data_IF_902351468857
#
_entry.id   IF_902351468857
#
_cell.length_a   1.000
_cell.length_b   1.000
_cell.length_c   1.000
_cell.angle_alpha   90.00
_cell.angle_beta   90.00
_cell.angle_gamma   90.00
#
_symmetry.space_group_name_H-M   'P 1'
#
loop_
_entity.id
_entity.type
_entity.pdbx_description
1 polymer ?
#
# COMPACT_ATOMS: atom_id res chain seq x y z
N UNK A 1 -27.21 -27.66 -56.67
CA UNK A 1 -28.02 -26.59 -56.19
C UNK A 1 -29.28 -27.70 -55.07
N UNK A 2 -29.25 -27.22 -53.40
CA UNK A 2 -28.82 -26.40 -52.58
C UNK A 2 -29.36 -27.49 -51.44
N UNK A 3 -28.09 -27.20 -50.51
CA UNK A 3 -27.77 -27.39 -49.18
C UNK A 3 -28.93 -26.60 -48.31
N UNK A 4 -29.47 -27.22 -47.66
CA UNK A 4 -29.87 -26.40 -46.36
C UNK A 4 -29.88 -27.35 -44.82
N UNK A 5 -28.82 -27.26 -44.81
CA UNK A 5 -28.62 -28.02 -42.97
C UNK A 5 -29.08 -27.09 -42.70
N UNK A 6 -29.99 -27.57 -41.45
CA UNK A 6 -30.69 -26.62 -40.30
C UNK A 6 -29.64 -26.46 -39.44
N UNK A 7 -28.65 -25.37 -39.60
CA UNK A 7 -28.26 -25.13 -38.33
C UNK A 7 -28.70 -24.18 -36.87
N UNK A 8 -29.37 -25.45 -36.35
CA UNK A 8 -30.32 -25.25 -35.17
C UNK A 8 -29.95 -26.18 -34.10
N UNK A 9 -29.13 -26.87 -33.70
CA UNK A 9 -28.35 -26.81 -32.13
C UNK A 9 -27.17 -26.51 -31.87
N UNK A 10 -26.76 -25.39 -31.87
CA UNK A 10 -25.58 -24.67 -31.38
C UNK A 10 -26.08 -24.55 -29.65
N UNK A 11 -26.55 -25.36 -28.93
CA UNK A 11 -26.47 -25.11 -27.56
C UNK A 11 -25.56 -23.78 -27.27
N UNK A 12 -25.59 -23.25 -26.70
CA UNK A 12 -24.64 -21.49 -26.11
C UNK A 12 -23.97 -22.11 -25.03
N UNK A 13 -22.68 -22.54 -25.04
CA UNK A 13 -22.08 -22.89 -23.98
C UNK A 13 -22.60 -22.03 -22.75
N UNK A 14 -22.78 -22.64 -21.54
CA UNK A 14 -23.16 -22.24 -20.14
C UNK A 14 -21.52 -21.31 -20.29
N UNK A 15 -21.75 -20.49 -19.62
CA UNK A 15 -20.34 -19.36 -18.77
C UNK A 15 -19.96 -20.97 -18.18
N UNK A 16 -18.42 -21.49 -18.18
CA UNK A 16 -17.78 -22.08 -17.59
C UNK A 16 -18.12 -21.87 -16.21
N UNK A 17 -18.80 -22.01 -15.54
CA UNK A 17 -18.77 -21.68 -13.63
C UNK A 17 -17.16 -22.07 -13.04
N UNK A 18 -16.94 -21.02 -12.81
CA UNK A 18 -15.39 -21.04 -12.13
C UNK A 18 -15.15 -22.53 -11.22
N UNK A 19 -13.91 -23.01 -11.48
CA UNK A 19 -13.26 -24.80 -11.40
C UNK A 19 -13.97 -24.53 -9.29
N UNK A 20 -14.01 -23.44 -8.61
CA UNK A 20 -14.21 -24.06 -7.16
C UNK A 20 -15.86 -23.31 -6.90
N UNK A 21 -17.07 -23.98 -6.63
CA UNK A 21 -17.93 -23.61 -5.75
C UNK A 21 -17.30 -23.56 -4.22
N UNK A 22 -16.97 -21.97 -4.20
CA UNK A 22 -16.19 -21.63 -2.87
C UNK A 22 -17.47 -22.45 -1.58
N UNK A 23 -16.83 -23.15 -0.94
CA UNK A 23 -17.43 -23.70 0.30
C UNK A 23 -17.13 -22.61 1.46
N UNK A 24 -18.13 -22.69 2.21
CA UNK A 24 -18.12 -22.05 3.36
C UNK A 24 -16.91 -21.42 4.26
N UNK A 25 -16.78 -22.80 3.93
CA UNK A 25 -15.02 -22.52 4.66
C UNK A 25 -13.95 -21.35 4.03
N UNK A 26 -14.14 -21.61 2.94
CA UNK A 26 -13.22 -20.54 1.61
C UNK A 26 -13.33 -19.60 1.59
N UNK A 27 -14.46 -19.36 1.99
CA UNK A 27 -14.96 -18.18 2.23
C UNK A 27 -14.74 -17.12 3.10
N UNK A 28 -14.96 -18.18 4.74
CA UNK A 28 -14.51 -17.54 5.67
C UNK A 28 -13.56 -17.51 6.04
N UNK A 29 -12.28 -18.39 5.41
CA UNK A 29 -11.09 -18.48 5.63
C UNK A 29 -10.25 -16.85 4.48
N UNK A 30 -10.95 -16.45 3.58
CA UNK A 30 -10.64 -15.57 2.73
C UNK A 30 -11.15 -14.21 4.04
N UNK A 31 -12.01 -14.26 3.86
CA UNK A 31 -12.44 -12.99 4.97
C UNK A 31 -11.62 -12.87 6.02
N UNK A 32 -11.19 -14.09 6.92
CA UNK A 32 -10.42 -13.64 7.91
C UNK A 32 -8.62 -13.70 7.96
N UNK A 33 -8.35 -14.00 6.41
CA UNK A 33 -7.31 -13.71 6.06
C UNK A 33 -7.31 -12.38 5.66
N UNK A 34 -7.83 -11.59 4.56
CA UNK A 34 -8.30 -10.31 4.77
C UNK A 34 -8.21 -9.43 5.41
N UNK A 35 -8.88 -9.86 6.53
CA UNK A 35 -8.77 -8.81 8.04
C UNK A 35 -7.94 -8.88 9.05
N UNK A 36 -7.17 -10.45 8.97
CA UNK A 36 -5.59 -10.84 9.57
C UNK A 36 -4.64 -9.75 8.74
N UNK A 37 -4.78 -9.71 7.67
CA UNK A 37 -3.96 -9.33 6.79
C UNK A 37 -4.37 -7.04 6.91
N UNK A 38 -5.14 -6.83 6.95
CA UNK A 38 -5.89 -5.50 7.10
C UNK A 38 -5.47 -4.68 8.40
N UNK A 39 -5.83 -5.49 9.48
CA UNK A 39 -5.24 -5.18 10.84
C UNK A 39 -3.94 -5.14 11.18
N UNK A 40 -3.29 -6.24 10.46
CA UNK A 40 -1.69 -6.39 10.74
C UNK A 40 -1.00 -5.11 9.96
N UNK A 41 -1.30 -4.65 8.67
CA UNK A 41 -1.11 -3.54 7.88
C UNK A 41 -0.92 -2.16 9.06
N UNK A 42 -2.47 -2.25 9.19
CA UNK A 42 -3.06 -1.41 10.37
C UNK A 42 -2.56 -0.93 11.43
N UNK A 43 -1.77 -2.37 12.02
CA UNK A 43 -1.37 -1.96 13.31
C UNK A 43 0.32 -1.49 12.67
N UNK A 44 0.67 -2.10 12.29
CA UNK A 44 1.80 -1.75 11.59
C UNK A 44 2.47 -0.05 11.58
N UNK A 45 1.27 0.52 11.08
CA UNK A 45 1.42 1.99 10.93
C UNK A 45 1.14 2.54 12.64
N UNK A 46 0.07 1.97 12.90
CA UNK A 46 -0.13 2.31 14.17
C UNK A 46 1.08 2.32 15.10
N UNK A 47 2.38 1.85 15.37
CA UNK A 47 3.30 1.90 16.24
C UNK A 47 4.39 2.56 15.40
N UNK A 48 4.14 3.22 14.32
CA UNK A 48 4.97 4.06 13.74
C UNK A 48 4.49 5.73 14.21
N UNK A 49 3.17 5.79 14.83
CA UNK A 49 2.89 7.20 15.42
C UNK A 49 3.43 7.68 16.37
N UNK A 50 3.73 6.64 17.27
CA UNK A 50 3.96 7.07 18.74
C UNK A 50 5.46 8.01 19.01
N UNK A 51 6.50 7.29 17.95
CA UNK A 51 7.34 8.34 17.76
C UNK A 51 7.80 9.67 17.38
N UNK A 52 6.54 9.79 16.66
CA UNK A 52 6.10 11.00 15.69
C UNK A 52 4.98 12.06 16.58
N UNK A 53 4.68 11.83 18.18
CA UNK A 53 3.82 12.44 18.20
C UNK A 53 4.09 14.43 17.96
N UNK A 54 2.84 15.19 17.55
CA UNK A 54 2.78 16.38 17.45
C UNK A 54 3.05 16.89 19.04
N UNK A 55 3.64 18.19 18.99
CA UNK A 55 4.09 18.87 18.08
C UNK A 55 4.99 19.06 17.56
N UNK A 56 6.14 17.96 18.59
CA UNK A 56 7.99 18.10 17.94
C UNK A 56 8.11 17.42 17.03
N UNK A 57 7.21 16.13 16.09
CA UNK A 57 7.03 15.04 15.79
C UNK A 57 8.42 14.19 15.99
N UNK A 58 8.91 13.70 16.87
CA UNK A 58 10.55 13.53 17.67
C UNK A 58 11.70 14.10 16.58
N UNK A 59 11.80 15.68 16.14
CA UNK A 59 12.67 16.16 15.50
C UNK A 59 13.08 17.18 16.87
N UNK A 60 14.57 17.14 16.85
CA UNK A 60 15.59 17.97 17.27
C UNK A 60 16.06 19.11 16.58
N UNK A 61 16.51 20.20 17.52
CA UNK A 61 16.90 21.61 16.60
C UNK A 61 18.48 20.50 15.75
N UNK A 62 19.01 19.79 15.84
CA UNK A 62 20.17 19.32 15.74
C UNK A 62 19.96 18.02 14.50
N UNK A 63 18.63 17.32 14.18
CA UNK A 63 18.45 16.41 13.39
C UNK A 63 19.16 15.15 13.24
N UNK A 64 20.08 14.96 14.87
CA UNK A 64 21.47 13.76 14.55
C UNK A 64 20.65 13.02 14.96
N UNK A 65 19.74 12.54 16.12
CA UNK A 65 19.23 11.44 16.86
C UNK A 65 17.45 11.79 16.78
N UNK A 66 17.04 10.25 16.22
CA UNK A 66 15.51 9.77 16.32
C UNK A 66 15.01 10.82 16.26
N UNK A 67 13.45 10.07 16.49
CA UNK A 67 12.04 10.71 15.35
C UNK A 67 12.26 10.84 13.89
N UNK A 68 11.40 11.99 13.55
CA UNK A 68 10.97 11.76 12.22
C UNK A 68 12.20 12.63 11.29
N UNK A 69 12.55 13.41 11.51
CA UNK A 69 13.99 14.73 11.46
C UNK A 69 14.45 13.91 10.88
N UNK A 70 15.39 12.56 12.05
CA UNK A 70 16.40 11.76 11.93
C UNK A 70 16.20 11.24 10.83
N UNK A 71 15.42 10.05 10.76
CA UNK A 71 15.03 9.31 9.02
C UNK A 71 14.98 10.17 8.03
N UNK A 72 15.02 11.28 7.68
CA UNK A 72 14.30 12.05 6.62
C UNK A 72 15.62 12.41 6.49
N UNK A 73 16.76 13.01 7.32
CA UNK A 73 18.03 13.14 7.15
C UNK A 73 18.73 12.32 6.85
N UNK A 74 18.95 11.02 7.56
CA UNK A 74 19.43 9.80 7.14
C UNK A 74 19.04 8.98 5.69
N UNK A 75 17.86 9.34 4.93
CA UNK A 75 17.24 9.19 3.27
C UNK A 75 18.05 10.21 2.78
N UNK A 76 17.67 11.17 3.15
CA UNK A 76 18.87 11.79 2.46
C UNK A 76 20.49 11.75 2.30
N UNK A 77 21.01 11.72 3.24
CA UNK A 77 22.33 10.71 3.37
C UNK A 77 22.74 9.75 2.56
N UNK A 78 22.00 8.85 2.88
CA UNK A 78 22.49 7.75 1.94
C UNK A 78 21.90 7.48 0.83
N UNK A 79 21.25 8.76 0.18
CA UNK A 79 21.15 8.84 -1.51
C UNK A 79 21.94 8.92 -2.38
N UNK A 80 22.34 8.11 -3.14
CA UNK A 80 23.70 7.56 -3.97
C UNK A 80 22.87 7.40 -5.00
N UNK A 81 23.70 7.45 -6.29
CA UNK A 81 23.71 6.69 -7.51
C UNK A 81 23.58 4.85 -7.78
N UNK A 82 24.70 4.70 -7.21
CA UNK A 82 24.65 3.39 -6.90
C UNK A 82 23.79 2.37 -6.15
N UNK A 83 22.70 2.85 -5.54
CA UNK A 83 21.68 2.35 -4.59
C UNK A 83 20.63 1.60 -5.77
N UNK A 84 20.43 0.30 -5.69
CA UNK A 84 20.10 -1.09 -6.31
C UNK A 84 19.18 -1.57 -4.92
N UNK A 85 17.83 -1.89 -5.74
CA UNK A 85 17.03 -2.17 -5.25
C UNK A 85 16.56 -4.18 -5.49
N UNK A 86 16.18 -5.23 -4.74
CA UNK A 86 15.87 -6.61 -5.24
C UNK A 86 17.33 -7.44 -5.43
N UNK A 87 18.04 -6.90 -4.55
CA UNK A 87 19.18 -7.47 -4.58
C UNK A 87 19.36 -9.07 -4.74
N UNK A 88 19.43 -9.79 -5.49
CA UNK A 88 19.07 -11.04 -5.62
C UNK A 88 21.01 -11.71 -5.80
N UNK A 89 21.18 -12.25 -4.51
CA UNK A 89 23.01 -12.85 -4.54
C UNK A 89 22.94 -14.42 -4.25
N UNK A 90 22.47 -15.16 -5.60
CA UNK A 90 22.38 -16.32 -6.44
C UNK A 90 23.78 -17.34 -6.32
N UNK A 91 24.88 -16.52 -6.09
CA UNK A 91 25.79 -17.31 -5.93
C UNK A 91 26.61 -16.74 -5.17
N UNK A 92 26.46 -17.35 -3.79
CA UNK A 92 27.25 -16.43 -2.41
C UNK A 92 28.89 -16.54 -2.46
N UNK A 93 29.40 -17.49 -3.87
CA UNK A 93 30.87 -17.50 -3.54
C UNK A 93 31.79 -17.42 -4.94
N UNK A 94 30.65 -16.71 -5.52
CA UNK A 94 31.56 -15.89 -7.07
C UNK A 94 30.93 -15.29 -7.28
N UNK A 95 31.36 -13.77 -8.11
CA UNK A 95 31.20 -12.96 -8.68
C UNK A 95 30.02 -13.36 -10.37
N UNK A 96 29.03 -13.60 -9.37
CA UNK A 96 27.76 -13.92 -10.59
C UNK A 96 26.92 -12.93 -10.65
N UNK A 97 25.86 -13.33 -12.22
CA UNK A 97 24.94 -11.64 -12.08
C UNK A 97 24.38 -11.31 -11.26
N UNK A 98 24.74 -10.43 -10.61
CA UNK A 98 23.39 -9.74 -9.23
C UNK A 98 22.63 -9.32 -10.31
N UNK A 99 21.19 -10.04 -9.67
CA UNK A 99 20.30 -9.06 -10.59
C UNK A 99 19.34 -8.35 -9.48
N UNK A 100 18.98 -6.88 -9.79
CA UNK A 100 19.03 -5.73 -9.19
C UNK A 100 18.49 -4.99 -9.79
N UNK A 101 17.62 -3.90 -9.44
CA UNK A 101 17.33 -2.77 -10.43
C UNK A 101 17.85 -1.28 -9.34
N UNK A 102 17.90 -0.73 -10.38
CA UNK A 102 18.88 0.77 -10.01
C UNK A 102 17.89 1.71 -9.85
N UNK A 103 18.32 2.28 -8.54
CA UNK A 103 17.04 3.20 -7.71
C UNK A 103 17.40 4.36 -7.69
N UNK A 104 18.95 4.21 -8.01
CA UNK A 104 19.84 5.82 -7.35
C UNK A 104 19.50 6.91 -8.33
N UNK A 105 18.68 6.95 -9.14
CA UNK A 105 17.85 8.47 -9.77
C UNK A 105 16.84 8.30 -8.72
N UNK A 106 16.02 7.22 -8.61
CA UNK A 106 14.88 7.85 -7.54
C UNK A 106 15.88 8.29 -5.84
N UNK A 107 16.35 7.47 -5.63
CA UNK A 107 16.97 8.04 -4.11
C UNK A 107 17.48 9.52 -4.20
N UNK A 108 17.95 9.66 -5.22
CA UNK A 108 18.53 11.00 -5.41
C UNK A 108 17.38 11.96 -5.62
N UNK A 109 16.50 11.76 -6.52
CA UNK A 109 15.35 12.96 -6.22
C UNK A 109 14.38 12.85 -5.37
N UNK A 110 14.45 12.25 -4.19
CA UNK A 110 14.06 12.10 -3.00
C UNK A 110 14.77 12.80 -1.71
N UNK A 111 16.16 12.77 -2.09
CA UNK A 111 17.07 13.53 -1.11
C UNK A 111 16.61 14.93 -1.55
N UNK A 112 16.50 15.30 -3.22
CA UNK A 112 16.23 16.55 -3.72
C UNK A 112 15.01 17.13 -2.88
N UNK A 113 14.13 16.52 -3.00
CA UNK A 113 12.54 16.65 -2.26
C UNK A 113 12.65 16.85 -0.73
N UNK A 114 13.40 16.07 -0.26
CA UNK A 114 13.62 16.34 1.43
C UNK A 114 14.26 17.53 1.69
N UNK A 115 15.51 18.14 1.18
CA UNK A 115 16.09 18.90 1.62
C UNK A 115 15.41 20.61 1.59
N UNK A 116 15.13 20.50 0.18
CA UNK A 116 14.87 21.32 -0.79
C UNK A 116 13.31 21.83 -0.50
N UNK A 117 12.22 20.60 0.06
CA UNK A 117 10.64 20.84 -0.07
C UNK A 117 10.27 20.44 1.63
N UNK A 118 11.04 19.20 2.10
CA UNK A 118 10.21 18.93 3.47
C UNK A 118 10.96 19.21 4.59
N UNK A 119 12.45 19.53 4.75
CA UNK A 119 13.19 19.93 6.22
C UNK A 119 12.14 21.33 6.09
N UNK A 120 12.43 22.33 5.43
CA UNK A 120 12.00 23.66 5.28
C UNK A 120 10.63 23.78 6.17
N UNK A 121 9.61 22.34 5.20
CA UNK A 121 8.51 22.84 5.60
C UNK A 121 8.12 21.78 6.88
N UNK A 122 9.37 21.50 7.68
CA UNK A 122 8.93 20.07 8.86
C UNK A 122 7.39 19.95 9.49
N UNK A 123 7.39 21.15 9.76
CA UNK A 123 6.12 21.24 11.00
C UNK A 123 4.81 21.02 9.94
N UNK A 124 4.77 21.10 8.74
CA UNK A 124 3.28 21.31 7.78
C UNK A 124 3.61 19.75 7.63
N UNK A 125 4.94 19.20 7.32
CA UNK A 125 4.96 17.85 6.62
C UNK A 125 4.94 16.30 7.49
N UNK A 126 5.20 16.70 8.71
CA UNK A 126 4.97 16.09 9.93
C UNK A 126 3.47 15.95 10.00
N UNK A 127 2.67 17.05 10.69
CA UNK A 127 1.45 16.55 10.49
C UNK A 127 0.74 15.53 9.43
N UNK A 128 1.23 16.18 8.08
CA UNK A 128 0.91 15.17 6.69
C UNK A 128 0.94 13.94 6.96
N UNK A 129 2.59 13.71 7.80
CA UNK A 129 3.03 12.33 7.64
C UNK A 129 2.29 11.77 8.73
N UNK A 130 2.15 12.15 10.17
CA UNK A 130 1.83 11.41 11.54
C UNK A 130 -0.11 11.25 10.66
N UNK A 131 -0.57 12.43 10.31
CA UNK A 131 -2.18 12.01 9.93
C UNK A 131 -2.47 10.99 9.08
N UNK A 132 -1.36 10.97 7.89
CA UNK A 132 -1.43 9.70 6.85
C UNK A 132 -1.33 8.80 7.53
N UNK A 133 -0.19 7.98 8.25
CA UNK A 133 -0.06 7.21 9.21
C UNK A 133 -1.31 6.87 10.21
N UNK A 134 -2.08 7.67 10.55
CA UNK A 134 -3.39 7.63 11.76
C UNK A 134 -4.06 7.19 10.82
N UNK A 135 -4.68 7.98 9.35
CA UNK A 135 -5.15 7.30 8.76
C UNK A 135 -5.59 5.83 8.12
N UNK A 136 -4.48 5.62 7.70
CA UNK A 136 -4.12 4.11 7.31
C UNK A 136 -4.39 3.34 8.41
N UNK A 137 -3.85 2.94 9.81
CA UNK A 137 -4.26 3.00 10.90
C UNK A 137 -5.82 2.71 10.94
N UNK A 138 -6.69 3.95 11.24
CA UNK A 138 -7.95 3.85 11.50
C UNK A 138 -8.84 2.82 10.14
N UNK A 139 -8.48 3.55 8.92
CA UNK A 139 -8.81 2.96 7.39
C UNK A 139 -8.77 1.19 7.48
N UNK A 140 -7.58 1.05 7.62
CA UNK A 140 -7.11 -0.43 7.74
C UNK A 140 -7.81 -1.46 8.96
N UNK A 141 -7.78 -0.80 9.82
CA UNK A 141 -8.05 -1.46 11.70
C UNK A 141 -10.23 -1.63 11.33
N UNK A 142 -10.40 -0.18 10.77
CA UNK A 142 -12.04 -0.21 10.97
C UNK A 142 -12.74 -0.98 9.44
N UNK A 143 -12.01 -0.78 7.97
CA UNK A 143 -12.43 -1.31 7.14
C UNK A 143 -12.84 -0.28 6.63
N UNK A 144 -12.92 1.48 6.29
CA UNK A 144 -13.77 2.39 6.67
C UNK A 144 -12.36 2.99 5.53
N UNK A 145 -13.31 3.25 3.97
CA UNK A 145 -12.83 4.09 2.84
C UNK A 145 -11.72 2.82 2.42
N UNK A 146 -11.62 1.79 2.76
CA UNK A 146 -10.26 0.83 3.00
C UNK A 146 -9.32 1.12 1.44
N UNK A 147 -9.83 1.25 0.30
CA UNK A 147 -9.05 1.74 -0.92
C UNK A 147 -8.21 3.16 -0.59
N UNK A 148 -8.96 3.91 -0.06
CA UNK A 148 -8.17 5.18 -0.18
C UNK A 148 -6.77 4.84 1.32
N UNK A 149 -7.37 4.41 2.37
CA UNK A 149 -6.39 3.87 3.30
C UNK A 149 -5.21 3.54 2.69
N UNK A 150 -5.69 2.24 1.93
CA UNK A 150 -4.24 0.99 1.04
C UNK A 150 -3.43 2.10 0.25
N UNK A 151 -4.04 3.54 -0.51
CA UNK A 151 -3.43 3.99 -1.76
C UNK A 151 -2.93 4.85 -0.42
N UNK A 152 -2.45 5.45 0.32
CA UNK A 152 -1.96 6.11 1.57
C UNK A 152 -0.92 5.37 1.89
N UNK A 153 -1.34 3.86 2.64
CA UNK A 153 -0.52 3.29 2.83
C UNK A 153 1.09 2.49 1.52
N UNK A 154 0.15 2.65 0.50
CA UNK A 154 1.46 2.56 -0.94
C UNK A 154 1.79 3.62 -0.93
N UNK A 155 1.78 4.85 -1.38
CA UNK A 155 2.06 6.13 -0.69
C UNK A 155 3.23 6.11 0.18
N UNK A 156 3.28 5.37 1.39
CA UNK A 156 3.64 5.80 2.70
C UNK A 156 5.07 4.79 2.31
N UNK A 157 4.67 3.19 2.33
CA UNK A 157 5.47 2.20 2.06
C UNK A 157 6.69 2.50 0.79
N UNK A 158 6.26 3.05 -0.26
CA UNK A 158 6.68 3.28 -1.34
C UNK A 158 8.21 4.46 -1.04
N UNK A 159 7.61 5.53 -0.30
CA UNK A 159 8.55 6.41 -0.03
C UNK A 159 9.38 6.15 1.16
N UNK A 160 8.91 4.88 1.98
CA UNK A 160 10.26 4.03 3.16
C UNK A 160 11.15 3.22 2.36
N UNK A 161 10.82 2.64 1.61
CA UNK A 161 11.04 1.92 0.50
C UNK A 161 12.61 2.63 -0.29
N UNK A 162 12.44 3.97 -0.93
CA UNK A 162 12.89 4.71 -1.39
C UNK A 162 13.95 5.33 -0.50
N UNK A 163 13.48 6.25 0.50
CA UNK A 163 14.25 6.43 1.29
C UNK A 163 14.96 5.70 2.27
N UNK A 164 14.52 4.10 2.82
CA UNK A 164 15.89 3.25 3.80
C UNK A 164 16.03 2.02 2.90
N UNK A 165 15.66 1.31 2.12
CA UNK A 165 16.46 0.42 1.34
C UNK A 165 17.61 -0.21 1.28
N UNK A 166 18.64 0.73 1.37
CA UNK A 166 19.83 0.83 1.60
C UNK A 166 20.39 1.36 2.59
N UNK A 167 19.96 1.97 3.68
CA UNK A 167 20.39 1.95 5.12
C UNK A 167 21.02 0.70 5.66
N UNK A 168 22.04 0.76 6.31
CA UNK A 168 23.18 0.03 6.89
C UNK A 168 22.02 -0.54 8.18
N UNK A 169 22.24 -1.61 7.81
CA UNK A 169 21.46 -2.71 9.33
C UNK A 169 20.00 -3.05 9.06
N UNK A 170 19.35 -2.12 7.90
CA UNK A 170 18.02 -2.14 7.46
C UNK A 170 17.93 -2.75 6.21
N UNK A 171 16.84 -4.10 6.50
CA UNK A 171 16.84 -5.02 5.51
C UNK A 171 15.27 -4.98 4.36
N UNK A 172 15.70 -4.40 3.31
CA UNK A 172 15.00 -3.87 1.65
C UNK A 172 13.63 -4.37 1.54
N UNK A 173 13.66 -5.54 2.03
CA UNK A 173 12.50 -6.88 1.85
C UNK A 173 11.02 -6.06 2.61
N UNK A 174 11.61 -5.69 3.94
CA UNK A 174 10.74 -5.52 5.24
C UNK A 174 9.90 -4.24 4.53
N UNK A 175 10.12 -3.43 3.86
CA UNK A 175 9.43 -2.56 3.24
C UNK A 175 8.79 -2.14 1.83
N UNK A 176 9.41 -3.54 1.09
CA UNK A 176 9.10 -4.01 -0.04
C UNK A 176 7.55 -4.86 0.35
N UNK A 177 7.84 -5.77 1.39
CA UNK A 177 7.20 -6.39 2.01
C UNK A 177 5.19 -5.61 2.01
N UNK A 178 5.73 -4.76 2.93
CA UNK A 178 4.70 -3.37 3.66
C UNK A 178 4.07 -2.81 1.92
N UNK A 179 4.95 -2.69 1.11
CA UNK A 179 4.38 -2.58 -0.37
C UNK A 179 3.66 -3.04 -0.98
N UNK A 180 4.11 -3.95 -0.80
CA UNK A 180 3.15 -5.52 -1.44
C UNK A 180 1.86 -5.72 -0.71
N UNK A 181 2.07 -6.06 0.63
CA UNK A 181 1.19 -6.22 1.34
C UNK A 181 -0.41 -4.76 1.06
N UNK A 182 0.53 -3.49 0.88
CA UNK A 182 -0.51 -2.59 1.01
C UNK A 182 -1.19 -3.09 -0.43
N UNK A 183 -0.47 -3.25 -1.49
CA UNK A 183 -0.89 -3.36 -2.94
C UNK A 183 -2.32 -4.38 -2.42
N UNK A 184 -1.93 -5.40 -2.08
CA UNK A 184 -2.99 -6.52 -1.70
C UNK A 184 -4.33 -6.13 -1.35
N UNK A 185 -4.13 -5.27 0.11
CA UNK A 185 -5.19 -4.82 0.24
C UNK A 185 -6.03 -3.59 -0.79
N UNK A 186 -5.26 -2.86 -1.55
CA UNK A 186 -5.77 -1.92 -2.43
C UNK A 186 -6.85 -2.83 -3.52
N UNK A 187 -5.94 -4.00 -3.99
CA UNK A 187 -7.00 -4.68 -4.94
C UNK A 187 -8.35 -5.52 -4.22
N UNK A 188 -7.49 -5.78 -2.82
CA UNK A 188 -9.00 -6.96 -2.36
C UNK A 188 -10.29 -5.90 -1.86
N UNK A 189 -9.90 -4.64 -1.32
CA UNK A 189 -10.61 -3.55 -0.51
C UNK A 189 -11.10 -4.34 0.77
N UNK A 190 -10.55 -4.59 1.41
CA UNK A 190 -11.14 -5.27 2.91
C UNK A 190 -12.11 -4.85 3.20
N UNK A 191 -12.51 -3.55 3.29
CA UNK A 191 -13.59 -3.17 3.83
C UNK A 191 -14.92 -3.84 3.05
N UNK A 192 -15.04 -4.25 1.89
CA UNK A 192 -15.71 -5.41 2.22
C UNK A 192 -15.90 -6.43 2.50
N UNK A 193 -15.21 -7.15 2.94
CA UNK A 193 -15.39 -8.37 3.57
C UNK A 193 -15.60 -7.92 5.22
N UNK A 194 -14.86 -7.07 5.67
CA UNK A 194 -15.28 -6.71 7.43
C UNK A 194 -14.91 -5.37 7.26
N UNK A 195 -15.65 -4.46 8.17
CA UNK A 195 -15.84 -3.33 8.67
C UNK A 195 -16.86 -2.30 7.72
N UNK A 196 -16.66 -1.06 7.97
CA UNK A 196 -17.63 0.08 7.73
C UNK A 196 -18.33 0.21 6.73
N UNK A 197 -17.21 -0.26 5.72
CA UNK A 197 -17.78 -0.03 4.03
C UNK A 197 -18.53 -0.95 3.33
N UNK A 198 -18.80 -2.09 4.35
CA UNK A 198 -19.96 -3.21 4.30
C UNK A 198 -21.01 -2.91 4.31
N UNK A 199 -21.30 -1.75 5.54
CA UNK A 199 -22.06 -1.32 6.00
C UNK A 199 -23.03 -0.10 5.17
N UNK A 200 -21.82 0.40 4.49
CA UNK A 200 -22.17 1.98 3.91
C UNK A 200 -22.54 1.70 2.31
N UNK A 201 -21.66 0.54 1.69
CA UNK A 201 -21.88 0.39 0.66
C UNK A 201 -23.71 -0.01 -0.28
N UNK A 202 -24.84 -0.63 0.57
CA UNK A 202 -25.79 -0.67 -0.08
C UNK A 202 -26.34 1.30 -0.22
N UNK A 203 -25.81 1.61 0.91
CA UNK A 203 -26.99 2.67 0.52
C UNK A 203 -25.99 3.94 -0.11
N UNK A 204 -24.89 3.58 -0.37
CA UNK A 204 -23.95 4.39 -1.82
C UNK A 204 -23.99 4.02 -2.78
N UNK A 205 -25.01 2.36 -3.16
CA UNK A 205 -25.50 1.65 -4.62
C UNK A 205 -26.36 2.49 -5.17
N UNK A 206 -27.50 2.58 -4.07
CA UNK A 206 -28.41 3.15 -4.14
C UNK A 206 -28.39 4.71 -4.84
N UNK A 207 -27.51 5.73 -3.97
CA UNK A 207 -27.39 6.75 -4.73
C UNK A 207 -26.72 7.09 -5.67
N UNK A 208 -25.89 5.91 -6.09
CA UNK A 208 -25.03 5.88 -7.36
C UNK A 208 -25.85 5.25 -8.55
N UNK A 209 -26.72 4.77 -8.26
CA UNK A 209 -28.44 4.68 -8.88
C UNK A 209 -28.97 5.63 -9.16
N UNK A 210 -29.36 6.49 -8.46
CA UNK A 210 -29.84 7.83 -8.76
C UNK A 210 -29.10 8.73 -9.47
N UNK A 211 -28.08 8.30 -10.29
CA UNK A 211 -26.73 9.26 -10.84
C UNK A 211 -26.15 10.21 -10.25
N UNK A 212 -25.81 10.54 -8.69
CA UNK A 212 -25.12 10.91 -8.26
C UNK A 212 -23.94 10.63 -8.57
N UNK A 213 -22.45 11.78 -9.29
CA UNK A 213 -21.14 11.34 -9.30
C UNK A 213 -20.78 10.81 -7.83
N UNK A 214 -20.86 11.17 -6.97
CA UNK A 214 -20.27 11.69 -5.54
C UNK A 214 -20.47 9.95 -4.76
N UNK A 215 -21.82 9.79 -4.85
CA UNK A 215 -22.22 8.15 -4.66
C UNK A 215 -21.20 7.03 -5.30
N UNK A 216 -20.93 7.12 -7.04
CA UNK A 216 -20.31 6.15 -8.00
C UNK A 216 -19.13 6.51 -7.51
N UNK A 217 -18.16 7.79 -6.80
CA UNK A 217 -17.03 8.26 -6.20
C UNK A 217 -16.94 7.29 -5.01
N UNK A 218 -17.35 7.17 -3.87
CA UNK A 218 -17.53 6.81 -3.01
C UNK A 218 -17.82 5.01 -2.86
N UNK A 219 -17.99 4.65 -3.97
CA UNK A 219 -18.66 2.94 -4.14
C UNK A 219 -16.89 2.81 -4.66
N UNK A 220 -16.16 3.66 -5.40
CA UNK A 220 -15.01 3.38 -5.59
C UNK A 220 -13.84 3.01 -4.87
N UNK A 221 -14.07 3.65 -4.08
CA UNK A 221 -13.41 4.21 -2.41
C UNK A 221 -13.96 3.30 -1.17
N UNK A 222 -14.84 2.22 -1.28
CA UNK A 222 -16.06 1.10 -0.62
C UNK A 222 -15.41 -0.35 -0.88
#
# INVERSE_FOLDING_TARGET
>A
MSEVSSVADRKSGQPREGIYSSSRLERTITVLAVAIASIGLGYLFFTQLWWKLPPDFGCRDDFTRGGLCFFLQHAADEADASNILLKAEIVRSSPGPELSVPIGWATQLNAAFIENFVQPNIRWFGYVVWSTEAWIFLSMCLGFFSRLGALAAIGMSTQLMIGLAHTPNEWEWSYILMLLLSIAMFGLAPGRYFGLDRLLRPRLKVLSERGSRVGRLLLLFT
#
